data_IF_052876629003
#
_entry.id   IF_052876629003
#
_cell.length_a   1.000
_cell.length_b   1.000
_cell.length_c   1.000
_cell.angle_alpha   90.00
_cell.angle_beta   90.00
_cell.angle_gamma   90.00
#
_symmetry.space_group_name_H-M   'P 1'
#
loop_
_entity.id
_entity.type
_entity.pdbx_description
1 polymer ?
#
# COMPACT_ATOMS: atom_id res chain seq x y z
N UNK A 1 27.55 8.46 -22.29
CA UNK A 1 26.48 8.39 -21.79
C UNK A 1 26.11 7.28 -20.24
N UNK A 2 25.85 7.91 -19.12
CA UNK A 2 25.89 7.24 -18.03
C UNK A 2 24.18 6.60 -17.69
N UNK A 3 24.33 5.13 -18.86
CA UNK A 3 23.61 4.40 -18.28
C UNK A 3 22.86 4.41 -16.67
N UNK A 4 21.51 5.38 -16.61
CA UNK A 4 20.90 5.31 -15.28
C UNK A 4 20.33 3.58 -14.99
N UNK A 5 21.55 3.36 -13.87
CA UNK A 5 20.54 2.31 -13.34
C UNK A 5 19.31 2.60 -12.69
N UNK A 6 18.48 1.68 -13.27
CA UNK A 6 16.82 1.30 -13.09
C UNK A 6 17.12 1.41 -11.31
N UNK A 7 16.92 2.43 -10.63
CA UNK A 7 16.61 2.30 -9.32
C UNK A 7 15.76 1.49 -9.09
N UNK A 8 16.07 0.03 -8.69
CA UNK A 8 14.52 -1.19 -8.21
C UNK A 8 14.24 -0.50 -7.02
N UNK A 9 13.57 0.55 -7.03
CA UNK A 9 12.76 1.40 -6.16
C UNK A 9 12.28 0.64 -5.75
N UNK A 10 12.05 0.06 -4.94
CA UNK A 10 10.70 -0.75 -4.38
C UNK A 10 9.19 0.25 -4.13
N UNK A 11 8.83 1.10 -5.09
CA UNK A 11 7.49 1.80 -5.19
C UNK A 11 6.46 0.48 -4.64
N UNK A 12 5.62 1.22 -3.65
CA UNK A 12 4.36 0.39 -3.71
C UNK A 12 3.35 -0.06 -4.73
N UNK A 13 3.76 0.39 -5.96
CA UNK A 13 3.79 -0.25 -6.88
C UNK A 13 4.42 -1.79 -7.75
N UNK A 14 5.70 -1.98 -7.09
CA UNK A 14 6.25 -3.22 -7.09
C UNK A 14 5.63 -3.81 -6.06
N UNK A 15 5.41 -3.42 -5.18
CA UNK A 15 4.85 -4.06 -3.65
C UNK A 15 3.56 -5.26 -4.15
N UNK A 16 2.66 -4.09 -4.94
CA UNK A 16 1.11 -4.70 -5.23
C UNK A 16 1.15 -5.42 -6.25
N UNK A 17 2.05 -5.50 -7.73
CA UNK A 17 2.75 -6.43 -8.29
C UNK A 17 3.13 -7.67 -7.79
N UNK A 18 3.92 -8.28 -7.01
CA UNK A 18 4.45 -9.22 -6.92
C UNK A 18 3.29 -9.60 -5.70
N UNK A 19 2.11 -9.20 -4.88
CA UNK A 19 1.27 -9.48 -4.74
C UNK A 19 -0.07 -9.85 -5.74
N UNK A 20 0.43 -10.20 -6.95
CA UNK A 20 -0.70 -10.40 -7.96
C UNK A 20 -1.85 -9.17 -8.11
N UNK A 21 -1.67 -7.72 -7.27
CA UNK A 21 -2.48 -6.77 -7.70
C UNK A 21 -2.39 -6.06 -8.72
N UNK A 22 -3.57 -6.01 -9.39
CA UNK A 22 -3.48 -4.94 -10.76
C UNK A 22 -3.35 -3.63 -10.61
N UNK A 23 -2.23 -3.02 -10.89
CA UNK A 23 -1.83 -1.86 -10.17
C UNK A 23 -2.24 -0.66 -11.29
N UNK A 24 -2.91 -1.34 -12.92
CA UNK A 24 -3.43 -0.49 -13.38
C UNK A 24 -5.05 0.04 -13.20
N UNK A 25 -5.68 -0.99 -12.54
CA UNK A 25 -6.56 -0.48 -11.33
C UNK A 25 -6.11 0.54 -10.33
N UNK A 26 -5.70 -0.24 -9.45
CA UNK A 26 -5.53 0.42 -7.81
C UNK A 26 -3.82 1.07 -7.66
N UNK A 27 -3.95 2.31 -8.02
CA UNK A 27 -3.12 3.01 -8.08
C UNK A 27 -2.52 3.54 -6.67
N UNK A 28 -1.67 3.29 -6.04
CA UNK A 28 -0.91 3.09 -4.92
C UNK A 28 -0.51 4.69 -4.63
N UNK A 29 -1.02 5.14 -3.19
CA UNK A 29 -0.98 6.69 -2.85
C UNK A 29 -0.53 6.75 -1.75
N UNK A 30 -0.43 5.93 -0.64
CA UNK A 30 0.09 5.55 0.71
C UNK A 30 0.37 4.08 1.23
N UNK A 31 0.83 3.95 2.16
CA UNK A 31 1.05 2.78 2.98
C UNK A 31 0.91 2.73 4.39
N UNK A 32 0.12 1.66 5.68
CA UNK A 32 0.43 1.92 6.73
C UNK A 32 0.79 0.43 7.38
N UNK A 33 1.50 0.39 7.89
CA UNK A 33 1.97 -0.51 8.69
C UNK A 33 2.10 -0.18 10.23
N UNK A 34 0.75 -1.49 10.52
CA UNK A 34 1.00 -1.73 12.40
C UNK A 34 1.48 -2.47 12.70
N UNK A 35 2.30 -3.03 13.70
CA UNK A 35 3.06 -3.84 14.45
C UNK A 35 2.17 -4.07 15.54
N UNK A 36 1.13 -5.54 15.49
CA UNK A 36 0.44 -5.88 16.32
C UNK A 36 0.73 -6.42 17.64
N UNK A 37 1.67 -7.46 17.58
CA UNK A 37 2.53 -8.43 18.11
C UNK A 37 4.02 -8.96 17.78
N UNK A 38 4.70 -9.34 18.24
CA UNK A 38 5.96 -9.94 18.36
C UNK A 38 6.26 -10.50 16.70
N UNK A 39 5.65 -11.05 16.37
CA UNK A 39 5.46 -11.67 15.13
C UNK A 39 4.96 -11.03 13.71
N UNK A 40 3.74 -9.74 13.89
CA UNK A 40 2.60 -10.15 13.41
C UNK A 40 2.72 -8.23 12.63
N UNK A 41 3.11 -7.87 11.82
CA UNK A 41 2.98 -6.79 10.78
C UNK A 41 1.83 -6.87 10.21
N UNK A 42 0.36 -5.77 10.52
CA UNK A 42 -0.67 -5.89 9.55
C UNK A 42 -0.05 -4.59 8.74
N UNK A 43 0.61 -4.79 7.44
CA UNK A 43 0.51 -3.76 6.30
C UNK A 43 -0.23 -3.54 5.53
N UNK A 44 -0.56 -2.26 4.91
CA UNK A 44 -2.00 -1.88 4.01
C UNK A 44 -1.25 -0.79 2.92
N UNK A 45 -1.98 -0.83 2.13
CA UNK A 45 -1.27 0.30 0.84
C UNK A 45 -2.75 0.68 0.68
N UNK A 46 -2.91 2.14 0.81
CA UNK A 46 -3.70 2.85 0.73
C UNK A 46 -3.78 2.88 -1.03
N UNK A 47 -5.10 2.84 -1.99
CA UNK A 47 -5.41 3.03 -3.21
C UNK A 47 -6.37 3.66 -3.54
N UNK A 48 -6.14 4.18 -4.65
CA UNK A 48 -7.52 4.57 -5.67
C UNK A 48 -7.78 3.75 -6.40
N UNK A 49 -8.81 3.21 -6.26
CA UNK A 49 -9.26 2.41 -7.04
C UNK A 49 -10.28 2.81 -8.25
N UNK A 50 -9.23 3.25 -9.51
CA UNK A 50 -9.76 3.75 -11.02
C UNK A 50 -11.22 3.42 -11.19
N UNK A 51 -11.33 2.62 -11.00
CA UNK A 51 -13.00 2.12 -11.88
C UNK A 51 -13.79 2.34 -10.73
N UNK A 52 -13.80 2.70 -9.64
CA UNK A 52 -14.37 3.24 -8.55
C UNK A 52 -15.15 4.75 -8.91
N UNK A 53 -13.61 5.30 -9.16
CA UNK A 53 -13.33 6.80 -9.81
C UNK A 53 -13.71 7.27 -10.98
N UNK A 54 -13.67 6.40 -12.30
CA UNK A 54 -14.42 6.90 -13.12
C UNK A 54 -16.34 6.75 -13.00
N UNK A 55 -16.35 5.60 -12.14
CA UNK A 55 -18.15 5.70 -12.16
C UNK A 55 -18.23 6.53 -11.21
N UNK A 56 -17.62 7.38 -10.21
CA UNK A 56 -17.99 8.63 -9.55
C UNK A 56 -18.54 8.08 -7.89
N UNK A 57 -17.79 7.19 -7.78
CA UNK A 57 -17.87 6.26 -6.50
C UNK A 57 -17.29 6.44 -5.52
N UNK A 58 -16.94 6.42 -4.16
CA UNK A 58 -15.85 6.34 -3.12
C UNK A 58 -14.99 5.58 -3.34
N UNK A 59 -13.73 5.48 -3.90
CA UNK A 59 -12.33 5.57 -5.04
C UNK A 59 -11.50 5.26 -3.91
N UNK A 60 -11.60 6.00 -2.84
CA UNK A 60 -10.32 5.29 -2.10
C UNK A 60 -10.30 4.02 -0.71
N UNK A 61 -9.73 3.44 -1.47
CA UNK A 61 -9.39 1.90 -0.57
C UNK A 61 -8.10 1.50 -0.48
N UNK A 62 -8.46 0.93 1.07
CA UNK A 62 -7.02 0.35 1.78
C UNK A 62 -6.94 -1.06 1.38
N UNK A 63 -5.56 -1.51 0.47
CA UNK A 63 -5.38 -3.19 0.46
C UNK A 63 -4.70 -3.61 1.63
N UNK A 64 -5.58 -4.63 2.15
CA UNK A 64 -4.90 -5.38 3.33
C UNK A 64 -3.53 -6.68 2.88
N UNK A 65 -2.38 -6.09 2.88
CA UNK A 65 -1.82 -7.28 2.39
C UNK A 65 -1.42 -8.37 3.83
N UNK A 66 -2.09 -9.20 3.01
CA UNK A 66 -2.08 -10.78 3.96
C UNK A 66 -0.50 -11.34 3.70
N UNK A 67 -0.05 -12.17 4.83
CA UNK A 67 1.04 -12.22 5.47
C UNK A 67 2.63 -11.67 5.57
N UNK A 68 2.60 -10.45 5.22
CA UNK A 68 3.43 -9.78 5.04
C UNK A 68 4.55 -9.54 5.99
N UNK A 69 5.90 -9.36 6.17
CA UNK A 69 6.86 -9.96 7.17
C UNK A 69 7.64 -9.07 7.50
N UNK A 70 8.32 -9.60 9.11
CA UNK A 70 8.99 -8.26 9.49
C UNK A 70 10.47 -7.94 8.41
N UNK A 71 10.81 -8.69 7.55
CA UNK A 71 11.72 -8.47 7.16
C UNK A 71 11.28 -7.71 5.60
N UNK A 72 10.31 -7.70 4.97
CA UNK A 72 9.76 -7.08 4.25
C UNK A 72 9.62 -5.49 4.85
N UNK A 73 8.73 -5.44 5.80
CA UNK A 73 9.18 -3.83 6.66
C UNK A 73 10.09 -3.73 6.52
N UNK A 74 11.20 -4.28 6.88
CA UNK A 74 12.41 -3.60 7.43
C UNK A 74 13.03 -3.01 5.88
N UNK A 75 12.92 -3.82 4.74
CA UNK A 75 13.20 -3.56 3.41
C UNK A 75 12.52 -2.43 2.56
N UNK A 76 11.03 -2.34 2.80
CA UNK A 76 10.28 -1.21 2.51
C UNK A 76 10.59 0.33 3.46
N UNK A 77 10.82 -0.08 5.16
CA UNK A 77 10.58 1.53 5.55
C UNK A 77 11.82 2.51 5.27
N UNK A 78 13.04 1.35 4.79
CA UNK A 78 14.15 2.02 4.28
C UNK A 78 14.12 3.06 2.86
N UNK A 79 12.93 2.76 2.43
CA UNK A 79 12.62 3.12 1.11
C UNK A 79 12.11 4.19 1.11
N UNK A 80 11.15 4.52 1.95
CA UNK A 80 9.96 5.16 2.34
C UNK A 80 10.51 6.59 3.46
N UNK A 81 10.00 7.91 2.61
CA UNK A 81 9.94 9.31 3.97
C UNK A 81 8.54 8.99 4.75
N UNK A 82 9.04 8.51 6.17
CA UNK A 82 7.90 8.43 7.37
C UNK A 82 7.41 9.62 7.62
N UNK A 83 6.48 10.28 7.18
CA UNK A 83 5.98 11.20 7.79
C UNK A 83 5.00 10.90 9.23
N UNK A 84 5.40 11.16 10.23
CA UNK A 84 4.56 11.30 11.67
C UNK A 84 4.06 12.08 11.99
N UNK A 85 2.58 12.65 11.50
CA UNK A 85 2.13 13.36 11.82
C UNK A 85 0.76 13.39 13.07
N UNK A 86 1.48 13.99 14.40
CA UNK A 86 0.94 13.34 15.78
C UNK A 86 -0.30 13.50 15.71
N UNK A 87 -1.46 15.05 15.04
CA UNK A 87 -2.22 15.38 15.10
C UNK A 87 -3.64 14.08 14.07
N UNK A 88 -2.74 13.76 13.22
CA UNK A 88 -3.63 12.76 12.44
C UNK A 88 -2.75 11.06 12.91
N UNK A 89 -3.20 10.52 14.12
CA UNK A 89 -3.17 9.66 14.47
C UNK A 89 -4.22 8.23 14.27
N UNK A 90 -5.01 8.89 13.46
CA UNK A 90 -5.40 8.19 12.24
C UNK A 90 -5.98 8.53 11.04
N UNK A 91 -5.89 7.67 10.54
CA UNK A 91 -6.31 7.58 8.76
C UNK A 91 -7.99 7.40 8.73
N UNK A 92 -9.06 7.82 9.38
CA UNK A 92 -9.89 8.05 9.54
C UNK A 92 -10.71 9.34 8.54
N UNK A 93 -9.38 9.96 8.51
CA UNK A 93 -9.90 11.39 8.26
C UNK A 93 -9.65 11.40 6.32
N UNK A 94 -8.90 10.12 6.05
CA UNK A 94 -8.70 9.81 4.34
C UNK A 94 -10.33 9.04 4.15
N UNK A 95 -10.90 9.29 4.38
CA UNK A 95 -12.67 8.72 3.80
C UNK A 95 -11.85 7.06 3.07
N UNK A 96 -11.58 6.64 3.82
CA UNK A 96 -11.27 5.09 3.18
C UNK A 96 -12.68 4.75 2.84
N UNK A 97 -12.81 4.21 2.01
CA UNK A 97 -14.24 3.58 1.26
C UNK A 97 -14.65 2.24 1.53
N UNK A 98 -13.64 1.50 1.62
CA UNK A 98 -13.50 -0.17 1.43
C UNK A 98 -12.20 -0.43 2.08
N UNK A 99 -12.34 -1.42 3.11
CA UNK A 99 -11.01 -2.34 3.17
C UNK A 99 -11.38 -3.58 2.18
N UNK A 100 -9.73 -3.99 1.85
CA UNK A 100 -9.48 -5.19 0.61
C UNK A 100 -8.94 -5.83 1.20
N UNK A 101 -8.89 -7.42 1.23
CA UNK A 101 -8.03 -8.39 1.28
C UNK A 101 -7.13 -8.64 -0.10
N UNK A 102 -5.70 -8.35 0.24
CA UNK A 102 -5.14 -9.21 -0.67
C UNK A 102 -5.84 -10.33 -1.79
N UNK A 103 -5.99 -11.48 -1.15
CA UNK A 103 -6.57 -12.55 -1.49
C UNK A 103 -7.90 -12.58 -2.08
N UNK A 104 -8.66 -11.04 -2.39
CA UNK A 104 -9.70 -10.78 -2.77
C UNK A 104 -9.75 -10.50 -4.42
N UNK A 105 -8.19 -9.95 -4.41
CA UNK A 105 -7.75 -9.03 -5.46
C UNK A 105 -6.88 -9.78 -6.69
N UNK A 106 -5.92 -10.95 -5.71
CA UNK A 106 -5.33 -11.79 -6.60
C UNK A 106 -5.94 -12.96 -7.40
N UNK A 107 -5.62 -13.22 -8.51
CA UNK A 107 -6.00 -13.87 -9.66
C UNK A 107 -5.25 -15.72 -9.42
#
# INVERSE_FOLDING_TARGET
MKTEQINNSQELTTLLKVRDIDTSRFEPIGAGFYHQYEDCFNASVICIDREKLSKGSPYLVKIILEDFTNDEYLVFRKKFEVIINPEYRNYYNLNIAEELFQSQLSC
#
